data_IF_906736404587
#
_entry.id   IF_906736404587
#
_cell.length_a   1.000
_cell.length_b   1.000
_cell.length_c   1.000
_cell.angle_alpha   90.00
_cell.angle_beta   90.00
_cell.angle_gamma   90.00
#
_symmetry.space_group_name_H-M   'P 1'
#
loop_
_entity.id
_entity.type
_entity.pdbx_description
1 polymer ?
#
# COMPACT_ATOMS: atom_id res chain seq x y z
N UNK A 1 -4.98 -21.76 58.26
CA UNK A 1 -4.39 -20.67 57.24
C UNK A 1 -3.50 -19.77 57.12
N UNK A 2 -2.54 -20.40 56.24
CA UNK A 2 -1.08 -20.33 55.47
C UNK A 2 -1.10 -21.16 54.57
N UNK A 3 -0.23 -21.16 53.35
CA UNK A 3 -0.09 -21.88 52.17
C UNK A 3 -0.91 -21.84 51.13
N UNK A 4 -0.80 -21.10 50.13
CA UNK A 4 -1.13 -21.36 49.01
C UNK A 4 -0.97 -20.11 48.10
N UNK A 5 0.19 -19.72 47.63
CA UNK A 5 0.19 -18.81 46.50
C UNK A 5 1.64 -19.06 46.12
N UNK A 6 2.20 -19.84 45.42
CA UNK A 6 3.66 -20.00 45.52
C UNK A 6 3.75 -21.17 44.25
N UNK A 7 2.99 -20.99 43.01
CA UNK A 7 3.38 -21.82 41.68
C UNK A 7 2.27 -21.72 40.67
N UNK A 8 2.51 -20.36 39.87
CA UNK A 8 2.27 -19.55 38.60
C UNK A 8 2.98 -18.27 37.94
N UNK A 9 4.02 -18.11 38.45
CA UNK A 9 4.93 -17.60 37.96
C UNK A 9 6.52 -17.84 37.59
N UNK A 10 6.49 -18.98 36.72
CA UNK A 10 7.23 -19.31 35.69
C UNK A 10 7.12 -20.33 34.38
N UNK A 11 5.81 -19.35 33.76
CA UNK A 11 5.63 -20.25 32.00
C UNK A 11 5.18 -19.39 31.16
N UNK A 12 5.39 -18.13 31.20
CA UNK A 12 5.06 -17.29 29.82
C UNK A 12 5.96 -16.31 29.37
N UNK A 13 7.33 -16.40 29.97
CA UNK A 13 8.64 -16.11 28.83
C UNK A 13 9.31 -17.23 28.55
N UNK A 14 8.06 -17.53 27.14
CA UNK A 14 9.16 -18.06 26.14
C UNK A 14 10.03 -17.63 25.79
N UNK A 15 11.12 -17.76 25.06
CA UNK A 15 12.53 -17.49 24.33
C UNK A 15 11.60 -16.49 23.55
N UNK A 16 12.59 -14.91 23.77
CA UNK A 16 12.60 -13.70 22.93
C UNK A 16 12.78 -14.18 21.75
N UNK A 17 12.04 -14.81 20.96
CA UNK A 17 11.74 -15.26 19.34
C UNK A 17 12.83 -14.30 18.67
N UNK A 18 13.48 -14.54 18.41
CA UNK A 18 14.25 -13.86 17.37
C UNK A 18 13.75 -13.04 16.36
N UNK A 19 13.62 -11.85 16.13
CA UNK A 19 13.33 -10.67 15.34
C UNK A 19 12.56 -11.20 13.93
N UNK A 20 11.37 -11.82 13.78
CA UNK A 20 11.32 -12.98 12.70
C UNK A 20 10.87 -11.64 11.44
N UNK A 21 11.37 -12.24 10.40
CA UNK A 21 11.14 -11.14 9.28
C UNK A 21 9.51 -10.90 9.20
N UNK A 22 9.24 -9.43 9.19
CA UNK A 22 7.83 -9.27 9.32
C UNK A 22 6.80 -9.42 7.71
N UNK A 23 7.60 -9.61 6.66
CA UNK A 23 6.86 -9.77 5.57
C UNK A 23 6.92 -11.30 4.96
N UNK A 24 7.45 -12.11 6.25
CA UNK A 24 7.36 -14.11 6.23
C UNK A 24 5.71 -14.07 5.83
N UNK A 25 4.58 -13.74 6.34
CA UNK A 25 3.20 -13.54 5.92
C UNK A 25 3.03 -14.01 4.39
N UNK A 26 3.52 -12.87 3.80
CA UNK A 26 3.47 -12.59 2.09
C UNK A 26 4.20 -13.64 1.57
N UNK A 27 5.28 -14.13 2.06
CA UNK A 27 6.04 -15.49 1.19
C UNK A 27 5.44 -16.75 1.92
N UNK A 28 4.51 -17.18 2.35
CA UNK A 28 3.94 -18.54 2.87
C UNK A 28 3.06 -18.97 1.97
N UNK A 29 3.44 -20.67 2.04
CA UNK A 29 2.83 -21.33 1.10
C UNK A 29 1.44 -20.87 0.43
N UNK A 30 1.09 -21.10 -0.26
CA UNK A 30 -0.42 -20.91 -1.00
C UNK A 30 -1.47 -22.27 -0.47
N UNK A 31 -1.18 -22.85 -0.19
CA UNK A 31 -1.56 -24.68 -0.30
C UNK A 31 -3.07 -24.13 0.52
N UNK A 32 -3.72 -24.68 -0.03
CA UNK A 32 -5.70 -24.78 0.03
C UNK A 32 -6.09 -23.08 -0.28
N UNK A 33 -5.22 -22.65 -0.64
CA UNK A 33 -6.00 -21.05 -1.17
C UNK A 33 -6.06 -21.01 -2.39
N UNK A 34 -7.05 -20.24 -2.60
CA UNK A 34 -7.29 -19.98 -4.08
C UNK A 34 -5.60 -19.80 -4.84
N UNK A 35 -5.86 -20.25 -6.54
CA UNK A 35 -4.26 -19.87 -6.86
C UNK A 35 -4.51 -18.61 -7.71
N UNK A 36 -3.83 -17.88 -7.83
CA UNK A 36 -3.30 -17.02 -8.85
C UNK A 36 -3.12 -17.24 -10.49
N UNK A 37 -4.14 -17.48 -11.38
CA UNK A 37 -3.44 -18.02 -12.94
C UNK A 37 -3.99 -16.84 -13.79
N UNK A 38 -3.15 -17.23 -15.18
CA UNK A 38 -3.25 -16.11 -16.03
C UNK A 38 -5.08 -16.38 -17.02
N UNK A 39 -5.87 -15.45 -17.67
CA UNK A 39 -6.62 -15.62 -18.08
C UNK A 39 -7.76 -15.28 -17.85
N UNK A 40 -7.83 -15.01 -16.02
CA UNK A 40 -9.21 -14.17 -15.33
C UNK A 40 -9.69 -13.06 -15.92
N UNK A 41 -10.94 -12.76 -16.20
CA UNK A 41 -11.71 -11.63 -16.61
C UNK A 41 -12.12 -11.14 -15.13
N UNK A 42 -11.54 -9.73 -15.26
CA UNK A 42 -11.74 -9.03 -14.30
C UNK A 42 -14.13 -8.36 -14.57
N UNK A 43 -14.95 -8.46 -13.08
CA UNK A 43 -15.63 -7.96 -13.24
C UNK A 43 -16.15 -6.80 -12.11
N UNK A 44 -16.74 -5.92 -12.28
CA UNK A 44 -16.90 -4.24 -11.68
C UNK A 44 -18.35 -4.76 -11.67
N UNK A 45 -18.63 -4.60 -10.18
CA UNK A 45 -18.12 -4.31 -9.15
C UNK A 45 -18.06 -5.02 -8.20
N UNK A 46 -17.87 -6.56 -8.67
CA UNK A 46 -17.71 -7.62 -7.66
C UNK A 46 -15.74 -7.84 -7.34
N UNK A 47 -15.38 -7.27 -8.32
CA UNK A 47 -13.84 -7.00 -7.93
C UNK A 47 -13.53 -6.21 -7.28
N UNK A 48 -14.08 -5.35 -6.72
CA UNK A 48 -14.09 -4.25 -5.49
C UNK A 48 -13.80 -5.01 -4.37
N UNK A 49 -14.85 -5.93 -4.43
CA UNK A 49 -14.97 -6.93 -2.84
C UNK A 49 -13.75 -7.55 -2.11
N UNK A 50 -14.20 -8.18 -1.07
CA UNK A 50 -12.88 -9.00 -0.97
C UNK A 50 -13.44 -10.75 -1.68
N UNK A 51 -12.35 -11.05 -1.65
CA UNK A 51 -12.28 -12.36 -2.64
C UNK A 51 -11.36 -13.59 -1.61
N UNK A 52 -12.58 -13.86 -0.69
CA UNK A 52 -11.22 -14.86 0.31
C UNK A 52 -11.80 -15.87 0.35
N UNK A 53 -11.08 -16.74 -1.22
CA UNK A 53 -10.63 -17.65 -1.26
C UNK A 53 -9.09 -17.40 -1.53
N UNK A 54 -8.63 -16.26 -1.34
CA UNK A 54 -7.33 -15.71 -1.34
C UNK A 54 -6.64 -15.30 -0.12
N UNK A 55 -5.33 -15.37 -0.14
CA UNK A 55 -5.19 -15.33 1.53
C UNK A 55 -4.44 -14.27 1.45
N UNK A 56 -3.91 -13.07 0.81
CA UNK A 56 -4.06 -11.50 1.24
C UNK A 56 -4.98 -10.77 -0.58
N UNK A 57 -5.09 -9.53 0.17
CA UNK A 57 -5.53 -8.45 -0.98
C UNK A 57 -5.44 -7.38 0.21
N UNK A 58 -5.88 -6.03 -0.71
CA UNK A 58 -5.52 -4.60 -0.42
C UNK A 58 -6.55 -3.72 -1.13
N UNK A 59 -7.16 -2.70 -0.15
CA UNK A 59 -7.56 -1.45 -0.38
C UNK A 59 -6.09 -0.57 0.05
N UNK A 60 -5.22 0.24 -1.35
CA UNK A 60 -4.33 0.89 -1.27
C UNK A 60 -5.03 2.73 -1.94
N UNK A 61 -4.56 3.66 -0.90
CA UNK A 61 -4.77 5.15 -1.72
C UNK A 61 -3.78 5.72 -1.42
N UNK A 62 -2.78 6.65 -2.37
CA UNK A 62 -1.98 7.16 -1.98
C UNK A 62 -2.34 8.71 -2.84
N UNK A 63 -2.39 10.15 -2.16
CA UNK A 63 -2.49 11.22 -2.46
C UNK A 63 -1.72 12.46 -2.17
N UNK A 64 -0.79 12.89 -3.49
CA UNK A 64 -0.18 14.21 -3.58
C UNK A 64 -1.24 15.57 -4.01
N UNK A 65 -1.28 16.36 -2.32
CA UNK A 65 -2.04 17.44 -2.16
C UNK A 65 -1.55 18.76 -2.18
N UNK A 66 -2.22 19.71 -2.05
CA UNK A 66 -1.62 20.86 -1.99
C UNK A 66 -2.82 21.97 -0.70
N UNK A 67 -2.26 22.68 0.16
CA UNK A 67 -3.15 23.65 0.59
C UNK A 67 -3.13 24.89 0.09
N UNK A 68 -4.13 25.73 0.30
CA UNK A 68 -4.08 27.06 -0.29
C UNK A 68 -3.49 27.45 -0.39
N UNK A 69 -1.96 28.04 0.10
CA UNK A 69 -0.90 28.27 0.19
C UNK A 69 0.21 27.78 -0.95
N UNK A 70 0.07 26.84 -1.47
CA UNK A 70 0.76 25.91 -2.19
C UNK A 70 1.85 24.72 -1.49
N UNK A 71 1.72 24.59 -0.25
CA UNK A 71 2.45 23.95 0.25
C UNK A 71 2.05 22.44 0.05
N UNK A 72 3.19 21.75 -0.10
CA UNK A 72 3.06 20.08 -0.53
C UNK A 72 2.46 19.30 0.91
N UNK A 73 1.16 18.10 1.11
CA UNK A 73 0.95 17.29 1.74
C UNK A 73 0.85 15.75 0.74
N UNK A 74 1.47 14.84 1.78
CA UNK A 74 0.65 13.58 1.61
C UNK A 74 0.05 12.70 2.27
N UNK A 75 -0.55 11.79 2.08
CA UNK A 75 -1.95 11.10 2.64
C UNK A 75 -1.50 9.81 2.32
N UNK A 76 -1.53 8.28 2.82
CA UNK A 76 -1.46 6.99 2.45
C UNK A 76 -2.71 6.61 3.58
N UNK A 77 -3.70 5.84 2.59
CA UNK A 77 -4.54 4.88 3.53
C UNK A 77 -4.88 3.45 3.20
N UNK A 78 -4.38 2.76 3.95
CA UNK A 78 -4.36 1.01 3.59
C UNK A 78 -5.14 -0.11 4.10
N UNK A 79 -5.96 -0.49 3.80
CA UNK A 79 -6.96 -1.64 4.67
C UNK A 79 -5.99 -2.57 3.91
N UNK A 80 -5.41 -3.98 4.47
CA UNK A 80 -5.79 -5.41 4.09
C UNK A 80 -6.06 -6.42 5.28
N UNK A 81 -6.41 -7.10 3.76
CA UNK A 81 -7.31 -8.14 4.54
C UNK A 81 -6.50 -9.67 4.49
N UNK A 82 -6.25 -10.69 5.60
CA UNK A 82 -5.39 -12.01 5.38
C UNK A 82 -6.62 -12.72 5.93
N UNK A 83 -6.15 -13.73 5.17
CA UNK A 83 -7.01 -14.96 5.92
C UNK A 83 -5.69 -16.14 6.38
N UNK A 84 -5.91 -16.65 8.11
CA UNK A 84 -5.52 -17.11 8.89
C UNK A 84 -5.13 -18.50 8.37
N UNK A 85 -6.04 -19.11 7.65
CA UNK A 85 -6.45 -20.38 6.92
C UNK A 85 -7.23 -20.82 6.20
N UNK A 86 -6.86 -21.55 4.93
CA UNK A 86 -7.97 -21.83 3.98
C UNK A 86 -9.17 -22.38 4.43
N UNK A 87 -10.14 -22.19 3.52
CA UNK A 87 -11.46 -22.30 3.73
C UNK A 87 -12.34 -21.65 3.85
N UNK A 88 -13.94 -21.86 4.04
CA UNK A 88 -14.83 -21.21 4.17
C UNK A 88 -14.67 -20.24 5.33
N UNK A 89 -15.22 -19.00 5.77
CA UNK A 89 -15.32 -17.97 7.31
C UNK A 89 -16.72 -18.43 7.29
N UNK A 90 -16.89 -18.35 8.34
CA UNK A 90 -17.75 -18.76 9.37
C UNK A 90 -18.43 -17.80 10.16
N UNK A 91 -17.22 -16.37 9.68
CA UNK A 91 -17.89 -15.41 10.38
C UNK A 91 -17.66 -15.57 12.06
N UNK A 92 -18.56 -14.24 12.24
CA UNK A 92 -18.41 -14.27 13.85
C UNK A 92 -17.41 -14.64 14.59
N UNK A 93 -17.26 -14.65 15.91
CA UNK A 93 -16.17 -14.70 16.65
C UNK A 93 -14.77 -15.90 16.08
N UNK A 94 -15.31 -16.89 15.42
CA UNK A 94 -14.82 -18.07 14.45
C UNK A 94 -14.10 -17.43 13.23
N UNK A 95 -14.20 -16.22 13.08
CA UNK A 95 -13.46 -15.79 11.96
C UNK A 95 -11.98 -15.84 11.53
N UNK A 96 -11.71 -16.52 10.46
CA UNK A 96 -10.27 -16.44 10.41
C UNK A 96 -9.57 -15.17 9.54
N UNK A 97 -10.36 -14.23 9.58
CA UNK A 97 -10.11 -13.36 8.82
C UNK A 97 -9.18 -11.88 9.52
N UNK A 98 -8.32 -11.81 9.44
CA UNK A 98 -7.60 -10.40 10.04
C UNK A 98 -7.50 -9.44 8.95
N UNK A 99 -7.87 -8.42 9.46
CA UNK A 99 -7.56 -6.98 9.41
C UNK A 99 -6.71 -6.24 10.03
N UNK A 100 -5.79 -5.62 8.76
CA UNK A 100 -4.98 -4.53 9.30
C UNK A 100 -5.54 -2.88 8.53
N UNK A 101 -5.38 -1.77 9.15
CA UNK A 101 -5.28 -0.73 8.43
C UNK A 101 -4.05 -0.18 8.90
N UNK A 102 -3.68 0.73 8.43
CA UNK A 102 -2.62 1.77 8.55
C UNK A 102 -2.76 3.12 7.43
N UNK A 103 -2.36 4.24 8.11
CA UNK A 103 -2.19 5.62 7.28
C UNK A 103 -1.71 6.32 7.92
N UNK A 104 -0.98 7.47 6.96
CA UNK A 104 0.08 8.47 7.10
C UNK A 104 -0.37 9.99 6.60
N UNK A 105 -0.03 10.96 7.41
CA UNK A 105 -0.16 12.10 6.66
C UNK A 105 1.30 12.56 6.31
N UNK A 106 2.32 13.26 5.35
CA UNK A 106 2.79 14.07 5.71
C UNK A 106 2.58 15.54 5.37
N UNK A 107 3.10 16.38 5.89
CA UNK A 107 2.69 17.62 6.09
C UNK A 107 3.77 18.32 6.62
N UNK A 108 3.77 19.77 5.70
CA UNK A 108 5.28 20.44 5.95
C UNK A 108 6.26 20.54 6.81
N UNK A 109 5.89 20.12 8.01
CA UNK A 109 6.56 20.03 9.44
C UNK A 109 6.52 18.69 10.14
N UNK A 110 6.39 17.62 9.15
CA UNK A 110 6.79 16.54 9.02
C UNK A 110 5.79 15.47 8.88
N UNK A 111 6.17 14.04 9.23
CA UNK A 111 5.57 12.93 9.02
C UNK A 111 4.88 12.04 10.16
N UNK A 112 3.24 11.64 10.15
CA UNK A 112 2.62 11.21 10.77
C UNK A 112 1.85 9.93 10.40
N UNK A 113 1.96 8.98 11.15
CA UNK A 113 1.46 7.26 11.17
C UNK A 113 0.44 7.20 12.25
N UNK A 114 -0.61 5.99 11.94
CA UNK A 114 -1.41 5.22 12.58
C UNK A 114 -1.85 3.66 12.10
N UNK A 115 -1.63 2.61 12.91
CA UNK A 115 -2.17 1.27 12.27
C UNK A 115 -3.09 1.43 13.36
N UNK A 116 -3.53 0.03 12.54
CA UNK A 116 -4.90 -0.70 13.75
C UNK A 116 -5.26 -1.95 12.96
N UNK A 117 -5.62 -2.95 14.36
CA UNK A 117 -6.09 -4.49 13.89
C UNK A 117 -7.20 -4.57 14.32
N UNK A 118 -8.19 -5.63 13.26
CA UNK A 118 -9.29 -5.68 13.71
C UNK A 118 -9.36 -7.28 13.30
N UNK A 119 -10.35 -8.64 13.95
CA UNK A 119 -10.83 -9.56 13.61
C UNK A 119 -12.09 -9.24 12.70
N UNK A 120 -12.15 -10.37 11.83
CA UNK A 120 -13.01 -10.10 10.89
C UNK A 120 -14.37 -10.95 11.57
N UNK A 121 -15.56 -11.10 10.78
CA UNK A 121 -16.92 -11.88 11.05
C UNK A 121 -17.60 -11.21 12.48
N UNK A 122 -17.13 -9.92 13.30
CA UNK A 122 -17.65 -9.16 14.06
C UNK A 122 -18.36 -7.92 13.94
N UNK A 123 -18.19 -7.55 12.69
CA UNK A 123 -18.36 -6.51 12.06
C UNK A 123 -17.57 -5.04 12.30
N UNK A 124 -16.13 -5.64 12.87
CA UNK A 124 -15.68 -4.09 13.47
C UNK A 124 -14.69 -3.59 11.80
N UNK A 125 -14.56 -4.61 11.04
CA UNK A 125 -13.86 -4.54 9.84
C UNK A 125 -14.37 -5.35 8.84
N UNK A 126 -14.64 -4.80 7.61
CA UNK A 126 -14.76 -5.01 6.44
C UNK A 126 -14.85 -4.46 5.11
N UNK A 127 -15.28 -5.42 3.98
CA UNK A 127 -15.74 -4.62 3.06
C UNK A 127 -16.91 -5.49 2.27
N UNK A 128 -17.97 -4.53 2.16
CA UNK A 128 -19.73 -5.09 0.92
C UNK A 128 -20.23 -3.77 0.67
N UNK A 129 -21.29 -3.93 -0.09
CA UNK A 129 -22.24 -3.44 -0.24
C UNK A 129 -23.03 -3.28 0.46
N UNK A 130 -23.39 -2.01 0.97
CA UNK A 130 -24.41 -1.17 2.04
C UNK A 130 -25.06 -0.26 1.84
N UNK A 131 -26.60 -0.62 1.47
CA UNK A 131 -27.91 -0.28 0.48
C UNK A 131 -27.39 0.31 -0.58
N UNK A 132 -26.40 -0.67 -1.38
CA UNK A 132 -26.11 -0.59 -2.79
C UNK A 132 -24.94 0.22 -3.29
N UNK A 133 -24.27 0.94 -1.88
CA UNK A 133 -23.24 1.56 -2.04
C UNK A 133 -21.68 0.87 -1.20
N UNK A 134 -20.65 0.90 -1.91
CA UNK A 134 -19.59 0.59 -1.61
C UNK A 134 -18.83 1.03 -0.04
N UNK A 135 -18.92 -0.02 0.65
CA UNK A 135 -18.71 0.33 2.12
C UNK A 135 -17.03 -0.51 2.38
N UNK A 136 -15.70 0.33 2.68
CA UNK A 136 -14.68 -1.04 3.22
C UNK A 136 -13.88 0.04 4.26
N UNK A 137 -14.09 -0.30 5.30
CA UNK A 137 -13.86 -0.02 7.22
C UNK A 137 -13.06 -0.91 7.90
N UNK A 138 -12.56 -0.25 8.98
CA UNK A 138 -11.85 -0.79 9.87
C UNK A 138 -12.17 -0.02 11.36
N UNK A 139 -12.71 0.27 12.34
CA UNK A 139 -13.31 0.85 12.78
C UNK A 139 -13.84 2.87 12.58
N UNK A 140 -13.62 3.30 13.12
CA UNK A 140 -14.30 4.63 12.11
C UNK A 140 -13.65 5.45 11.32
N UNK A 141 -12.52 4.36 10.37
CA UNK A 141 -11.62 4.47 9.30
C UNK A 141 -12.31 3.98 8.24
N UNK A 142 -12.85 4.30 7.02
CA UNK A 142 -13.44 3.95 6.06
C UNK A 142 -13.00 4.39 4.55
N UNK A 143 -13.31 3.99 3.59
CA UNK A 143 -13.76 4.75 2.19
C UNK A 143 -14.72 3.73 1.71
N UNK A 144 -15.78 4.87 1.36
CA UNK A 144 -17.47 4.47 1.40
C UNK A 144 -17.17 5.25 -0.02
N UNK A 145 -18.72 5.11 -0.90
CA UNK A 145 -19.30 5.63 -2.02
C UNK A 145 -20.58 5.00 -1.89
N UNK A 146 -21.68 5.94 -2.87
CA UNK A 146 -23.27 5.80 -2.32
C UNK A 146 -23.83 4.89 -3.59
N UNK A 147 -22.57 4.64 -4.98
CA UNK A 147 -23.06 3.61 -5.67
C UNK A 147 -22.06 2.04 -5.07
N UNK A 148 -22.22 1.34 -6.31
CA UNK A 148 -21.72 0.11 -5.81
C UNK A 148 -20.30 0.03 -6.50
N UNK A 149 -19.41 1.28 -7.42
CA UNK A 149 -17.87 1.42 -7.26
C UNK A 149 -17.13 2.27 -6.38
N UNK A 150 -16.29 1.89 -6.40
CA UNK A 150 -15.07 2.92 -4.89
C UNK A 150 -14.99 3.90 -5.34
N UNK A 151 -15.43 4.70 -6.81
CA UNK A 151 -15.39 5.99 -6.64
C UNK A 151 -16.57 6.97 -7.97
N UNK A 152 -16.87 7.51 -7.41
CA UNK A 152 -16.56 8.69 -6.43
C UNK A 152 -17.14 8.41 -5.09
N UNK A 153 -15.77 8.33 -4.54
CA UNK A 153 -15.79 8.28 -2.91
C UNK A 153 -15.50 8.79 -1.95
N UNK A 154 -15.77 8.73 -0.83
CA UNK A 154 -14.94 9.67 0.48
C UNK A 154 -14.40 8.63 1.67
N UNK A 155 -12.75 9.34 1.21
CA UNK A 155 -12.15 8.74 2.49
C UNK A 155 -11.75 9.31 4.20
N UNK A 156 -12.48 8.70 4.68
CA UNK A 156 -12.18 9.50 5.99
C UNK A 156 -11.35 8.33 7.39
N UNK A 157 -10.61 9.19 7.90
CA UNK A 157 -9.52 8.70 9.20
C UNK A 157 -8.81 9.39 10.22
N UNK A 158 -8.42 8.73 11.05
CA UNK A 158 -7.09 9.61 11.71
C UNK A 158 -5.83 9.34 11.96
N UNK A 159 -5.12 10.58 12.36
CA UNK A 159 -3.43 9.88 12.81
C UNK A 159 -3.41 10.64 13.56
N UNK A 160 -2.96 10.34 15.18
CA UNK A 160 -2.87 11.01 16.16
C UNK A 160 -4.44 11.76 16.34
N UNK A 161 -4.22 13.29 16.46
CA UNK A 161 -5.32 14.32 16.68
C UNK A 161 -5.79 14.74 15.26
N UNK A 162 -5.18 14.50 14.45
CA UNK A 162 -5.62 14.74 12.61
C UNK A 162 -6.59 13.98 12.28
N UNK A 163 -7.61 14.94 11.82
CA UNK A 163 -9.12 14.07 10.87
C UNK A 163 -8.88 14.45 9.98
N UNK A 164 -9.28 13.33 8.90
CA UNK A 164 -8.40 13.34 7.68
C UNK A 164 -10.27 13.55 6.82
N UNK A 165 -10.78 13.86 6.35
CA UNK A 165 -12.31 14.00 4.91
C UNK A 165 -12.00 14.17 3.53
N UNK A 166 -11.37 13.39 2.67
CA UNK A 166 -11.08 13.58 1.51
C UNK A 166 -12.32 12.94 0.67
N UNK A 167 -12.81 13.65 -0.58
CA UNK A 167 -13.22 12.97 -1.81
C UNK A 167 -12.49 12.59 -2.65
N UNK A 168 -12.97 11.45 -3.34
CA UNK A 168 -11.75 10.89 -4.11
C UNK A 168 -12.85 11.06 -5.82
N UNK A 169 -12.11 11.17 -6.70
CA UNK A 169 -12.79 11.28 -8.10
C UNK A 169 -12.62 10.97 -8.90
N UNK A 170 -12.79 9.88 -9.81
CA UNK A 170 -12.00 9.71 -11.68
C UNK A 170 -13.11 9.38 -12.11
N UNK A 171 -12.92 9.78 -13.33
CA UNK A 171 -14.19 9.58 -14.84
C UNK A 171 -13.00 8.44 -15.37
N UNK A 172 -12.05 8.14 -15.36
CA UNK A 172 -11.26 6.87 -16.07
C UNK A 172 -11.51 5.49 -16.13
N UNK A 173 -11.17 4.52 -16.63
CA UNK A 173 -11.27 3.44 -16.80
C UNK A 173 -10.41 2.82 -15.65
N UNK A 174 -10.26 1.74 -14.69
CA UNK A 174 -9.56 1.38 -14.43
C UNK A 174 -8.48 0.59 -14.99
N UNK A 175 -7.37 0.40 -14.85
CA UNK A 175 -5.97 -0.10 -15.25
C UNK A 175 -5.67 -1.30 -14.84
N UNK A 176 -5.92 -2.28 -15.26
CA UNK A 176 -5.50 -3.61 -15.03
C UNK A 176 -3.71 -4.12 -15.34
N UNK A 177 -3.39 -4.08 -14.44
CA UNK A 177 -2.23 -4.49 -14.34
C UNK A 177 -1.20 -5.71 -14.86
N UNK A 178 -0.33 -5.58 -15.22
CA UNK A 178 0.05 -6.37 -15.91
C UNK A 178 -0.34 -7.41 -17.56
N UNK A 179 -0.83 -8.73 -17.40
CA UNK A 179 -1.55 -9.29 -18.74
C UNK A 179 -2.93 -9.11 -18.20
N UNK A 180 -3.86 -8.14 -18.58
CA UNK A 180 -5.06 -7.76 -18.57
C UNK A 180 -5.39 -8.46 -16.40
N UNK A 181 -4.66 -7.63 -15.99
CA UNK A 181 -4.49 -7.50 -14.15
C UNK A 181 -3.69 -9.01 -13.78
N UNK A 182 -3.59 -9.85 -14.54
CA UNK A 182 -2.47 -10.74 -13.75
C UNK A 182 -0.93 -10.09 -13.89
N UNK A 183 -0.71 -9.85 -12.70
CA UNK A 183 0.36 -9.35 -12.74
C UNK A 183 1.33 -10.25 -12.26
N UNK A 184 2.64 -10.77 -12.51
CA UNK A 184 3.77 -11.73 -12.27
C UNK A 184 4.55 -11.01 -11.16
N UNK A 185 4.91 -11.11 -10.40
CA UNK A 185 5.82 -11.25 -9.11
C UNK A 185 7.53 -11.80 -9.39
N UNK A 186 7.33 -12.95 -10.16
CA UNK A 186 8.53 -13.64 -10.04
C UNK A 186 8.75 -14.33 -11.69
N UNK A 187 9.83 -14.98 -11.81
CA UNK A 187 10.25 -16.28 -12.40
C UNK A 187 9.59 -17.31 -11.93
N UNK A 188 9.52 -17.33 -10.82
CA UNK A 188 8.98 -18.78 -9.96
C UNK A 188 7.89 -19.11 -9.84
N UNK A 189 6.95 -17.94 -10.78
CA UNK A 189 5.66 -17.86 -10.73
C UNK A 189 4.26 -18.05 -9.48
N UNK A 190 5.22 -16.44 -8.58
CA UNK A 190 4.24 -15.80 -8.06
C UNK A 190 3.66 -15.04 -8.74
N UNK A 191 2.28 -14.65 -8.77
CA UNK A 191 1.59 -13.52 -9.06
C UNK A 191 0.30 -13.74 -8.15
N UNK A 192 -0.06 -11.85 -8.59
CA UNK A 192 -1.21 -11.24 -7.76
C UNK A 192 -2.44 -11.01 -9.20
N UNK A 193 -3.37 -10.65 -8.92
CA UNK A 193 -4.48 -9.98 -9.51
C UNK A 193 -4.46 -8.54 -9.01
N UNK A 194 -4.56 -7.58 -9.56
CA UNK A 194 -4.14 -6.36 -9.78
C UNK A 194 -4.74 -5.38 -10.55
N UNK A 195 -5.36 -4.19 -10.23
CA UNK A 195 -5.47 -3.23 -11.05
C UNK A 195 -5.49 -1.89 -10.34
N UNK A 196 -5.46 -0.87 -10.98
CA UNK A 196 -5.13 0.30 -10.13
C UNK A 196 -6.66 1.68 -10.68
N UNK A 197 -6.63 2.43 -10.18
CA UNK A 197 -7.03 4.16 -10.86
C UNK A 197 -6.48 4.84 -10.46
N UNK A 198 -5.25 5.26 -11.54
CA UNK A 198 -4.28 6.29 -11.39
C UNK A 198 -4.54 7.68 -11.29
N UNK A 199 -5.94 7.98 -12.11
CA UNK A 199 -5.76 9.38 -11.99
C UNK A 199 -7.17 10.01 -11.02
N UNK A 200 -7.09 10.09 -9.47
CA UNK A 200 -7.99 10.48 -8.88
C UNK A 200 -7.93 11.87 -8.34
N UNK A 201 -8.99 13.08 -9.04
CA UNK A 201 -9.04 13.87 -8.40
C UNK A 201 -9.56 13.72 -6.86
N UNK A 202 -8.41 14.58 -6.00
CA UNK A 202 -8.86 14.62 -4.66
C UNK A 202 -9.04 15.97 -4.11
N UNK A 203 -10.10 15.90 -3.06
CA UNK A 203 -10.67 17.36 -2.56
C UNK A 203 -10.77 17.18 -0.80
N UNK A 204 -10.72 17.95 -0.41
CA UNK A 204 -11.16 17.85 1.34
C UNK A 204 -10.80 18.75 2.26
N UNK A 205 -10.24 18.34 3.44
CA UNK A 205 -9.73 19.01 4.35
C UNK A 205 -9.08 17.63 5.59
N UNK A 206 -7.91 18.86 6.15
CA UNK A 206 -7.71 17.79 7.53
C UNK A 206 -8.14 18.75 8.56
N UNK A 207 -8.22 18.70 9.63
CA UNK A 207 -8.51 18.91 10.69
C UNK A 207 -7.26 18.37 11.35
N UNK A 208 -6.22 19.86 11.80
CA UNK A 208 -5.00 19.68 12.58
C UNK A 208 -5.00 20.90 13.67
N UNK A 209 -4.57 20.25 15.03
CA UNK A 209 -4.89 21.36 15.98
C UNK A 209 -6.14 22.39 15.89
N UNK A 210 -6.98 21.25 15.73
CA UNK A 210 -8.32 22.41 15.86
C UNK A 210 -8.58 23.55 14.70
N UNK A 211 -7.93 23.59 13.39
CA UNK A 211 -7.68 24.34 12.55
C UNK A 211 -8.15 23.47 11.26
N UNK A 212 -8.96 23.51 10.37
CA UNK A 212 -9.05 22.94 9.41
C UNK A 212 -8.50 23.58 8.39
N UNK A 213 -7.82 22.82 6.97
CA UNK A 213 -6.75 23.35 6.30
C UNK A 213 -7.40 22.40 5.01
N UNK A 214 -7.41 23.09 3.92
CA UNK A 214 -8.19 22.80 2.88
C UNK A 214 -6.89 21.71 1.79
N UNK A 215 -7.30 21.58 1.21
CA UNK A 215 -6.21 20.34 0.17
C UNK A 215 -7.30 19.77 -0.71
N UNK A 216 -6.45 20.33 -1.67
CA UNK A 216 -6.35 19.42 -3.23
C UNK A 216 -5.47 19.15 -4.17
N UNK A 217 -5.33 18.03 -4.86
CA UNK A 217 -4.90 17.36 -5.62
C UNK A 217 -4.95 16.06 -6.35
N UNK A 218 -4.03 15.25 -6.48
CA UNK A 218 -4.25 13.69 -7.25
C UNK A 218 -3.86 12.34 -6.42
N UNK A 219 -4.96 11.96 -6.58
CA UNK A 219 -4.47 10.04 -5.53
C UNK A 219 -4.36 9.32 -6.59
N UNK A 220 -4.06 8.22 -6.17
CA UNK A 220 -4.22 6.96 -6.73
C UNK A 220 -4.85 5.63 -6.14
N UNK A 221 -5.34 4.96 -6.37
CA UNK A 221 -5.85 3.61 -5.42
C UNK A 221 -5.38 2.39 -6.51
N UNK A 222 -4.81 1.68 -5.64
CA UNK A 222 -4.49 -0.22 -5.90
C UNK A 222 -5.51 -0.71 -5.66
N UNK A 223 -5.78 -1.69 -6.51
CA UNK A 223 -6.11 -3.25 -5.43
C UNK A 223 -5.57 -4.27 -5.82
N UNK A 224 -5.19 -4.94 -5.28
CA UNK A 224 -4.24 -6.50 -5.23
C UNK A 224 -5.02 -7.27 -4.51
N UNK A 225 -4.76 -8.74 -4.88
CA UNK A 225 -4.97 -9.95 -3.91
C UNK A 225 -3.87 -11.07 -4.94
N UNK A 226 -3.45 -11.91 -3.99
CA UNK A 226 -3.10 -13.29 -4.04
C UNK A 226 -3.09 -14.07 -2.86
N UNK A 227 -2.47 -15.44 -3.19
CA UNK A 227 -2.66 -16.44 -2.11
C UNK A 227 -0.64 -16.59 -1.34
N UNK A 228 0.01 -16.08 -2.60
CA UNK A 228 1.29 -16.17 -2.39
C UNK A 228 2.24 -14.97 -3.24
N UNK A 229 2.27 -13.40 -2.82
CA UNK A 229 2.67 -12.74 -3.75
C UNK A 229 4.28 -12.27 -3.69
N UNK A 230 4.99 -13.20 -2.72
CA UNK A 230 6.78 -13.34 -2.43
C UNK A 230 6.73 -14.34 -2.45
N UNK A 231 8.15 -14.54 -3.28
CA UNK A 231 8.89 -15.74 -3.54
C UNK A 231 9.85 -15.87 -2.16
N UNK A 232 10.46 -16.79 -1.63
CA UNK A 232 11.12 -17.46 -0.25
C UNK A 232 12.03 -16.51 -0.50
N UNK A 233 13.16 -16.25 -1.49
CA UNK A 233 14.43 -15.07 -1.64
C UNK A 233 13.99 -14.13 -1.36
N UNK A 234 12.74 -13.08 -1.65
CA UNK A 234 12.07 -12.17 -2.04
C UNK A 234 12.72 -10.80 -0.90
N UNK A 235 13.58 -10.07 -0.79
CA UNK A 235 14.24 -9.83 0.70
C UNK A 235 12.69 -8.43 0.91
N UNK A 236 12.27 -7.70 -0.32
CA UNK A 236 11.30 -6.70 -0.31
C UNK A 236 11.18 -5.90 -1.35
N UNK A 237 10.51 -4.87 -1.61
CA UNK A 237 10.02 -4.11 -2.60
C UNK A 237 10.21 -2.72 -2.77
N UNK A 238 10.42 -2.61 -3.93
CA UNK A 238 10.49 -0.77 -4.04
C UNK A 238 9.44 -0.64 -5.01
N UNK A 239 8.35 0.46 -4.68
CA UNK A 239 7.45 0.59 -5.46
C UNK A 239 7.14 1.62 -5.94
N UNK A 240 6.53 2.02 -6.93
CA UNK A 240 6.58 3.82 -7.09
C UNK A 240 5.19 3.73 -7.97
N UNK A 241 4.15 4.98 -7.83
CA UNK A 241 3.15 5.45 -8.57
C UNK A 241 3.22 7.04 -8.64
N UNK A 242 3.80 7.34 -9.87
CA UNK A 242 4.18 9.01 -10.51
C UNK A 242 3.18 9.19 -11.05
N UNK A 243 2.56 10.23 -11.10
CA UNK A 243 1.61 11.46 -11.76
C UNK A 243 3.08 12.63 -12.18
N UNK A 244 2.86 12.62 -13.90
CA UNK A 244 3.90 13.45 -14.78
C UNK A 244 2.80 14.77 -15.07
N UNK A 245 3.70 15.62 -15.57
CA UNK A 245 3.63 16.85 -16.07
C UNK A 245 2.86 16.61 -17.07
N UNK A 246 3.01 15.90 -18.32
CA UNK A 246 2.31 15.84 -19.13
C UNK A 246 0.96 14.86 -19.33
N UNK A 247 0.73 14.49 -17.85
CA UNK A 247 -0.46 14.09 -17.81
C UNK A 247 -0.39 12.70 -17.73
N UNK A 248 0.38 11.77 -17.76
CA UNK A 248 1.18 10.28 -17.87
C UNK A 248 0.81 9.89 -16.50
N UNK A 249 0.98 8.41 -16.06
CA UNK A 249 0.93 8.41 -14.90
C UNK A 249 1.84 6.99 -14.99
N UNK A 250 2.87 6.73 -14.31
CA UNK A 250 3.94 5.40 -14.19
C UNK A 250 3.54 4.95 -12.95
N UNK A 251 3.37 3.48 -13.07
CA UNK A 251 3.84 2.46 -12.00
C UNK A 251 5.27 1.73 -12.24
N UNK A 252 5.53 1.45 -11.50
CA UNK A 252 7.00 0.24 -11.39
C UNK A 252 6.85 0.07 -10.01
N UNK A 253 7.29 -0.94 -10.28
CA UNK A 253 8.04 -2.09 -9.05
C UNK A 253 8.88 -3.02 -9.16
N UNK A 254 9.98 -2.95 -8.69
CA UNK A 254 11.00 -3.90 -8.43
C UNK A 254 10.62 -4.68 -7.20
N UNK A 255 10.97 -6.14 -6.94
CA UNK A 255 11.02 -6.99 -6.41
C UNK A 255 12.61 -7.42 -6.00
N UNK A 256 13.18 -6.94 -4.63
CA UNK A 256 14.71 -7.33 -4.69
C UNK A 256 14.37 -8.99 -4.31
N UNK A 257 15.41 -9.38 -4.92
CA UNK A 257 15.88 -10.59 -4.61
C UNK A 257 17.44 -11.09 -3.71
N UNK A 258 17.43 -11.97 -3.09
CA UNK A 258 18.70 -12.11 -2.21
C UNK A 258 19.52 -12.95 -3.83
N UNK A 259 19.19 -13.40 -4.06
CA UNK A 259 20.28 -13.78 -5.30
C UNK A 259 19.42 -13.92 -6.86
N UNK A 260 20.37 -13.56 -7.43
CA UNK A 260 19.98 -13.36 -9.06
C UNK A 260 19.57 -11.96 -8.98
N UNK A 261 18.54 -11.98 -10.33
CA UNK A 261 18.35 -9.99 -11.07
C UNK A 261 17.11 -10.36 -10.10
N UNK A 262 17.02 -9.04 -9.79
CA UNK A 262 15.48 -8.10 -9.37
C UNK A 262 14.32 -8.32 -10.31
N UNK A 263 13.23 -8.57 -10.31
CA UNK A 263 12.33 -8.67 -10.66
C UNK A 263 11.58 -7.54 -10.81
N UNK A 264 11.58 -6.72 -12.18
CA UNK A 264 11.46 -5.53 -12.43
C UNK A 264 9.60 -5.38 -13.53
N UNK A 265 8.99 -4.45 -12.98
CA UNK A 265 7.61 -4.28 -14.06
C UNK A 265 7.23 -2.95 -13.65
N UNK A 266 6.38 -2.57 -14.81
CA UNK A 266 5.32 -1.36 -14.56
C UNK A 266 4.46 -1.29 -15.43
N UNK A 267 3.46 -0.04 -15.50
CA UNK A 267 2.43 0.43 -16.20
C UNK A 267 2.92 1.60 -16.74
N UNK A 268 2.73 2.09 -18.01
CA UNK A 268 3.31 3.64 -18.75
C UNK A 268 1.34 3.81 -18.86
N UNK A 269 0.79 4.71 -18.47
CA UNK A 269 -0.97 5.10 -18.32
C UNK A 269 -0.84 6.54 -19.26
N UNK A 270 -1.82 6.53 -20.32
CA UNK A 270 -1.75 7.74 -20.51
C UNK A 270 -3.20 8.62 -19.78
N UNK A 271 -3.10 9.86 -19.85
CA UNK A 271 -4.76 10.64 -19.53
C UNK A 271 -5.05 10.14 -19.66
N UNK A 272 -5.78 9.43 -20.66
CA UNK A 272 -7.03 8.88 -21.05
C UNK A 272 -7.05 7.46 -20.35
N UNK A 273 -6.52 6.87 -19.71
CA UNK A 273 -6.42 5.81 -18.75
C UNK A 273 -6.25 4.73 -19.61
N UNK A 274 -6.14 4.76 -21.04
CA UNK A 274 -5.19 3.50 -21.57
C UNK A 274 -3.88 3.10 -20.86
N UNK A 275 -3.58 2.26 -20.74
CA UNK A 275 -2.35 1.80 -20.20
C UNK A 275 -1.57 0.67 -21.29
N UNK A 276 -0.19 0.57 -20.85
CA UNK A 276 0.75 -0.15 -21.43
C UNK A 276 1.88 -1.06 -20.80
N UNK A 277 1.74 -2.23 -20.78
CA UNK A 277 2.79 -3.05 -19.13
C UNK A 277 4.27 -2.76 -20.44
N UNK A 278 4.69 -2.22 -18.80
CA UNK A 278 6.44 -2.22 -19.41
C UNK A 278 7.02 -3.81 -18.71
N UNK A 279 8.03 -4.00 -19.24
CA UNK A 279 8.31 -5.65 -18.90
C UNK A 279 10.39 -4.57 -18.23
N UNK A 280 10.94 -5.89 -17.72
CA UNK A 280 11.83 -5.27 -17.30
C UNK A 280 13.40 -5.33 -18.31
N UNK A 281 13.17 -5.63 -19.79
CA UNK A 281 14.32 -4.86 -20.41
C UNK A 281 13.97 -3.31 -20.81
N UNK A 282 12.55 -3.08 -20.47
CA UNK A 282 11.77 -1.72 -20.98
C UNK A 282 12.61 -0.24 -19.92
N UNK A 283 12.75 -0.90 -18.72
CA UNK A 283 12.69 -0.24 -17.37
C UNK A 283 14.33 0.13 -16.82
N UNK A 284 15.11 0.95 -16.66
CA UNK A 284 16.10 1.48 -15.93
C UNK A 284 15.89 1.68 -15.32
N UNK A 285 15.85 1.38 -13.68
CA UNK A 285 15.83 1.42 -11.96
C UNK A 285 16.81 1.48 -11.51
N UNK A 286 17.71 3.08 -11.07
CA UNK A 286 19.09 3.23 -10.17
C UNK A 286 19.06 3.55 -9.22
N UNK A 287 19.49 3.57 -8.18
CA UNK A 287 19.49 4.41 -6.73
C UNK A 287 20.77 5.38 -7.35
N UNK A 288 20.33 6.56 -7.33
CA UNK A 288 21.32 7.91 -6.95
C UNK A 288 21.72 8.32 -5.81
N UNK A 289 21.06 8.36 -4.73
CA UNK A 289 21.59 8.20 -3.57
C UNK A 289 20.84 7.75 -2.18
N UNK A 290 21.20 6.88 -1.13
CA UNK A 290 20.82 6.60 -0.06
C UNK A 290 21.72 7.33 0.92
N UNK A 291 19.99 7.44 1.71
CA UNK A 291 19.82 8.20 2.97
C UNK A 291 20.00 7.51 4.37
N UNK A 292 20.60 7.79 5.26
CA UNK A 292 20.43 7.54 6.75
C UNK A 292 19.13 7.81 7.53
N UNK A 293 17.68 7.23 7.63
CA UNK A 293 16.71 7.92 8.21
C UNK A 293 16.76 6.94 9.24
N UNK A 294 16.50 7.63 10.42
CA UNK A 294 16.18 7.08 11.84
C UNK A 294 14.45 6.00 11.77
N UNK A 295 14.78 4.76 12.22
CA UNK A 295 14.04 3.91 12.24
C UNK A 295 13.73 3.14 13.81
N UNK A 296 13.36 3.97 14.78
CA UNK A 296 12.76 3.52 15.79
C UNK A 296 12.18 2.49 15.91
N UNK A 297 12.27 1.54 16.45
CA UNK A 297 11.85 0.06 16.77
C UNK A 297 11.47 -0.14 18.66
N UNK A 298 10.93 -0.67 18.98
CA UNK A 298 10.28 -0.87 20.36
C UNK A 298 11.73 -1.42 21.14
N UNK A 299 12.46 -2.51 20.35
CA UNK A 299 14.00 -2.68 21.11
C UNK A 299 15.33 -1.73 21.21
N UNK A 300 15.11 -1.19 20.10
CA UNK A 300 15.90 -0.08 19.72
C UNK A 300 15.31 1.11 18.98
N UNK A 301 14.96 2.26 19.82
CA UNK A 301 14.82 3.66 20.20
C UNK A 301 15.86 4.39 18.95
N UNK A 302 16.62 4.15 18.69
CA UNK A 302 18.27 4.62 17.82
C UNK A 302 18.56 4.64 16.60
N UNK A 303 17.45 3.04 16.11
CA UNK A 303 17.56 2.23 15.26
C UNK A 303 17.87 3.24 14.06
N UNK A 304 18.68 3.14 13.12
CA UNK A 304 18.77 3.96 11.36
C UNK A 304 18.69 2.91 10.40
N UNK A 305 18.37 3.47 9.50
CA UNK A 305 18.17 2.45 7.92
C UNK A 305 19.19 3.34 7.01
N UNK A 306 19.79 2.40 6.28
CA UNK A 306 20.10 3.02 5.05
C UNK A 306 19.36 3.09 3.80
N UNK A 307 18.05 4.10 3.40
CA UNK A 307 17.30 3.84 2.46
C UNK A 307 17.77 4.86 1.07
N UNK A 308 17.69 4.05 0.00
CA UNK A 308 17.66 4.73 -1.58
C UNK A 308 16.52 5.75 -1.61
N UNK A 309 16.38 7.22 -1.28
CA UNK A 309 15.29 7.97 -1.33
C UNK A 309 16.09 9.19 -2.59
N UNK A 310 16.59 8.28 -3.59
CA UNK A 310 16.86 9.27 -5.15
C UNK A 310 17.08 8.40 -6.21
N UNK A 311 16.31 8.07 -7.21
CA UNK A 311 16.56 7.30 -8.09
C UNK A 311 16.31 7.91 -9.60
N UNK A 312 17.10 7.32 -10.39
CA UNK A 312 17.52 7.75 -11.61
C UNK A 312 16.17 6.76 -12.61
N UNK A 313 15.41 6.92 -13.02
CA UNK A 313 14.31 6.29 -13.84
C UNK A 313 14.07 6.42 -15.34
N UNK A 314 14.18 5.37 -16.40
CA UNK A 314 14.65 5.60 -17.44
C UNK A 314 13.93 4.77 -18.03
N UNK A 315 13.23 4.85 -19.01
CA UNK A 315 12.18 4.22 -20.14
C UNK A 315 12.57 4.69 -21.65
N UNK A 316 14.01 3.92 -21.86
CA UNK A 316 14.34 4.31 -23.27
C UNK A 316 13.98 3.83 -24.34
N UNK A 317 12.93 3.40 -24.54
CA UNK A 317 11.69 2.74 -25.77
C UNK A 317 10.76 4.07 -25.83
N UNK A 318 10.65 4.64 -24.66
CA UNK A 318 9.90 5.54 -24.81
C UNK A 318 10.74 7.59 -25.08
N UNK A 319 12.24 7.26 -24.77
CA UNK A 319 12.75 8.19 -24.63
C UNK A 319 12.45 9.16 -23.57
N UNK A 320 11.98 8.64 -22.16
CA UNK A 320 12.05 9.41 -21.32
C UNK A 320 12.60 9.08 -19.96
N UNK A 321 13.09 9.98 -19.15
CA UNK A 321 14.29 9.61 -18.07
C UNK A 321 13.33 11.03 -16.88
N UNK A 322 13.68 10.89 -15.57
CA UNK A 322 13.58 11.22 -14.81
C UNK A 322 14.22 10.95 -13.31
N UNK A 323 14.67 11.91 -12.51
CA UNK A 323 14.58 11.74 -11.01
C UNK A 323 13.50 11.65 -10.72
N UNK A 324 13.25 10.90 -9.32
CA UNK A 324 12.84 10.96 -8.47
C UNK A 324 13.31 10.77 -7.11
N UNK A 325 12.99 11.49 -6.34
CA UNK A 325 13.12 11.75 -4.97
C UNK A 325 12.28 12.16 -3.87
N UNK A 326 12.51 11.34 -2.68
CA UNK A 326 11.96 11.79 -1.74
C UNK A 326 11.55 13.46 -1.16
N UNK A 327 10.68 13.48 -0.61
CA UNK A 327 9.86 15.20 -0.32
C UNK A 327 10.71 15.65 0.93
N UNK A 328 10.76 14.60 1.84
CA UNK A 328 11.22 14.68 2.63
C UNK A 328 11.76 13.39 3.52
N UNK A 329 13.40 12.87 4.02
CA UNK A 329 14.03 11.89 4.34
C UNK A 329 12.99 11.12 5.25
N UNK A 330 12.13 11.67 6.46
CA UNK A 330 11.55 10.75 7.91
C UNK A 330 10.14 10.86 7.13
N UNK A 331 9.86 9.98 6.50
CA UNK A 331 8.18 8.98 5.87
C UNK A 331 8.21 7.44 6.44
N UNK A 332 8.96 7.33 7.55
CA UNK A 332 9.06 6.05 8.31
C UNK A 332 7.76 5.80 9.06
N UNK A 333 7.50 4.57 8.63
CA UNK A 333 6.05 3.89 9.13
C UNK A 333 6.81 2.77 10.13
N UNK A 334 7.18 3.55 11.60
CA UNK A 334 7.14 1.94 12.68
C UNK A 334 6.43 1.19 13.12
N UNK A 335 5.97 1.06 12.10
CA UNK A 335 4.04 -0.23 12.37
C UNK A 335 4.87 -1.52 12.86
N UNK A 336 4.18 -2.69 13.05
CA UNK A 336 3.85 -4.02 12.95
C UNK A 336 4.81 -4.53 11.66
N UNK A 337 4.15 -4.08 10.85
CA UNK A 337 5.03 -4.48 9.56
C UNK A 337 5.80 -2.89 9.15
N UNK A 338 6.66 -3.07 8.77
CA UNK A 338 7.53 -1.59 8.98
C UNK A 338 7.50 -1.04 7.27
N UNK A 339 7.84 0.09 7.14
CA UNK A 339 8.05 0.58 5.72
C UNK A 339 8.53 2.08 5.99
N UNK A 340 9.04 1.99 4.56
CA UNK A 340 9.32 3.74 4.27
C UNK A 340 8.34 4.29 3.61
N UNK A 341 7.82 4.81 3.58
CA UNK A 341 6.26 4.99 2.65
C UNK A 341 6.04 6.99 2.37
N UNK A 342 6.34 7.23 1.07
CA UNK A 342 6.41 8.35 1.38
C UNK A 342 6.54 9.47 -0.29
N UNK A 343 6.01 10.68 -0.02
CA UNK A 343 5.52 11.37 -1.17
C UNK A 343 7.16 11.60 -2.07
N UNK A 344 7.07 11.73 -3.21
CA UNK A 344 8.08 11.94 -4.13
C UNK A 344 7.55 13.07 -4.99
N UNK A 345 9.07 13.64 -4.95
CA UNK A 345 9.07 14.64 -6.52
C UNK A 345 9.72 13.86 -7.65
N UNK A 346 9.45 14.38 -8.97
CA UNK A 346 9.72 13.77 -10.07
C UNK A 346 10.29 15.34 -11.07
N UNK A 347 11.45 14.79 -10.96
CA UNK A 347 12.25 16.17 -11.74
C UNK A 347 13.00 15.44 -12.82
N UNK A 348 13.12 16.43 -14.28
CA UNK A 348 13.36 16.14 -15.41
C UNK A 348 12.14 16.30 -16.07
N UNK A 349 12.34 16.18 -17.84
CA UNK A 349 10.57 15.77 -18.47
C UNK A 349 9.52 16.13 -18.03
N UNK A 350 9.51 17.57 -17.69
CA UNK A 350 8.59 18.93 -17.22
C UNK A 350 8.12 18.41 -15.60
N UNK A 351 8.64 16.99 -15.23
CA UNK A 351 8.45 17.40 -13.50
C UNK A 351 6.95 16.23 -12.83
N UNK A 352 7.00 16.37 -11.63
CA UNK A 352 6.11 15.53 -11.32
C UNK A 352 6.00 15.14 -10.02
N UNK A 353 4.88 14.20 -9.17
CA UNK A 353 4.91 13.74 -7.73
C UNK A 353 4.21 12.89 -8.36
N UNK A 354 4.26 12.03 -7.08
CA UNK A 354 4.35 10.68 -6.93
C UNK A 354 4.39 10.28 -5.27
N UNK A 355 4.13 8.78 -4.87
CA UNK A 355 4.49 8.21 -3.58
C UNK A 355 5.71 6.89 -4.00
N UNK A 356 6.72 6.92 -3.04
CA UNK A 356 6.98 5.51 -3.11
C UNK A 356 7.62 5.03 -2.28
N UNK A 357 7.16 3.38 -1.72
CA UNK A 357 6.93 2.55 -0.89
C UNK A 357 8.26 1.26 -0.91
N UNK A 358 9.22 1.53 -0.03
CA UNK A 358 10.43 0.46 0.66
C UNK A 358 9.93 -0.06 1.58
N UNK A 359 10.52 -1.44 1.23
CA UNK A 359 10.27 -2.21 2.23
C UNK A 359 11.38 -3.35 2.53
N UNK A 360 11.56 -4.07 3.29
CA UNK A 360 12.94 -5.11 3.53
C UNK A 360 14.25 -4.27 3.10
N UNK A 361 14.59 -3.29 4.13
CA UNK A 361 15.88 -2.89 4.32
C UNK A 361 16.26 -3.51 5.78
N UNK A 362 17.53 -3.69 5.71
CA UNK A 362 17.92 -3.88 6.76
C UNK A 362 18.95 -2.87 7.75
#
# INVERSE_FOLDING_TARGET
>A
MKWLALALWALLAGPAAAQGDPYQVLRGAGAGYAAVVPGRAFSFPADHLPHPGHRIEWWYVTANLKDDAGRDWGLQWTLFRQAMRPGIDTGGWRSHQLWMAHAAITTPDGHRHAQRFARGGIGQAGVRLENGGFAAWLDDWSLTASGAEMLPGRLRFTVGEARIDMRLHSDRPYVLQGENGYSRKSAQGQASYYYSQPHIAVSGSIVLDGRPIHLTGRGWLDREWSSQPLAGNQQGWDWFSLHLADGHALMLYRLRHADGAHWLSGSWIAPDGSARTLSADEIELRVLDTRRVPTPTADDPAATRDLPLSWHVRLPRLNREWSVRALIDDQWLGGRFPYWEGVVRVEGGGGGVGFMELTGYE
#
